data_IF_048900445094
#
_entry.id   IF_048900445094
#
_cell.length_a   1.000
_cell.length_b   1.000
_cell.length_c   1.000
_cell.angle_alpha   90.00
_cell.angle_beta   90.00
_cell.angle_gamma   90.00
#
_symmetry.space_group_name_H-M   'P 1'
#
loop_
_entity.id
_entity.type
_entity.pdbx_description
1 polymer ?
#
# COMPACT_ATOMS: atom_id res chain seq x y z
N UNK A 1 -8.70 14.59 26.73
CA UNK A 1 -7.32 14.45 26.89
C UNK A 1 -7.08 14.03 25.40
N UNK A 2 -5.99 15.20 24.68
CA UNK A 2 -5.43 14.97 23.76
C UNK A 2 -4.50 13.58 23.56
N UNK A 3 -4.50 12.63 22.75
CA UNK A 3 -3.61 11.76 22.61
C UNK A 3 -2.78 11.62 21.65
N UNK A 4 -1.90 11.05 21.51
CA UNK A 4 -0.89 11.01 20.27
C UNK A 4 -0.47 9.16 20.18
N UNK A 5 -0.92 8.33 19.37
CA UNK A 5 -0.47 6.97 19.24
C UNK A 5 0.03 7.42 17.85
N UNK A 6 1.34 7.03 18.23
CA UNK A 6 2.39 6.54 16.92
C UNK A 6 3.22 5.34 16.64
N UNK A 7 2.67 4.10 15.56
CA UNK A 7 3.48 3.29 15.54
C UNK A 7 4.17 2.86 13.96
N UNK A 8 5.47 2.82 14.23
CA UNK A 8 6.40 2.32 12.99
C UNK A 8 6.42 1.19 12.74
N UNK A 9 6.68 0.20 11.62
CA UNK A 9 6.82 -0.92 11.23
C UNK A 9 7.82 -0.84 9.99
N UNK A 10 9.08 -1.55 9.88
CA UNK A 10 9.80 -1.10 9.05
C UNK A 10 10.41 -3.06 8.93
N UNK A 11 9.77 -3.53 7.96
CA UNK A 11 10.41 -4.80 7.31
C UNK A 11 11.26 -5.11 6.81
N UNK A 12 12.80 -5.35 6.79
CA UNK A 12 13.40 -5.57 5.78
C UNK A 12 13.44 -7.51 4.91
N UNK A 13 13.48 -7.96 4.30
CA UNK A 13 13.81 -8.86 3.60
C UNK A 13 14.57 -9.57 2.90
N UNK A 14 15.03 -10.49 2.98
CA UNK A 14 15.91 -11.28 1.77
C UNK A 14 15.48 -12.44 1.45
N UNK A 15 15.24 -12.29 0.21
CA UNK A 15 15.01 -13.89 -0.59
C UNK A 15 15.87 -14.64 -1.30
N UNK A 16 15.60 -16.02 -1.11
CA UNK A 16 16.85 -16.74 -2.17
C UNK A 16 15.85 -17.45 -2.71
N UNK A 17 16.19 -17.36 -4.64
CA UNK A 17 15.71 -18.45 -5.04
C UNK A 17 16.99 -19.55 -5.65
N UNK A 18 16.18 -20.40 -5.89
CA UNK A 18 17.18 -21.75 -6.13
C UNK A 18 16.43 -22.02 -7.92
N UNK A 19 15.90 -21.51 -8.18
CA UNK A 19 15.61 -22.17 -9.44
C UNK A 19 15.43 -20.69 -10.43
N UNK A 20 15.26 -19.61 -10.36
CA UNK A 20 15.16 -17.96 -10.78
C UNK A 20 15.95 -17.19 -10.32
N UNK A 21 16.59 -16.22 -11.61
CA UNK A 21 17.80 -15.34 -11.48
C UNK A 21 17.36 -14.51 -10.02
N UNK A 22 15.79 -13.75 -9.92
CA UNK A 22 15.79 -12.73 -8.97
C UNK A 22 14.11 -13.33 -8.38
N UNK A 23 13.68 -13.08 -7.15
CA UNK A 23 12.69 -13.30 -6.52
C UNK A 23 11.44 -11.97 -7.35
N UNK A 24 10.62 -12.58 -7.98
CA UNK A 24 9.47 -12.17 -8.46
C UNK A 24 8.43 -11.27 -7.78
N UNK A 25 8.12 -9.59 -8.10
CA UNK A 25 7.35 -8.93 -7.20
C UNK A 25 6.93 -9.00 -5.66
N UNK A 26 8.42 -9.01 -5.22
CA UNK A 26 8.54 -9.10 -3.64
C UNK A 26 9.58 -8.05 -3.70
N UNK A 27 9.28 -7.45 -2.54
CA UNK A 27 10.18 -5.74 -2.23
C UNK A 27 11.61 -6.46 -1.46
N UNK A 28 12.36 -5.57 -1.14
CA UNK A 28 13.29 -5.71 -0.49
C UNK A 28 13.24 -5.22 1.19
N UNK A 29 12.19 -4.22 1.11
CA UNK A 29 12.09 -3.21 1.89
C UNK A 29 10.82 -2.85 2.21
N UNK A 30 9.50 -2.56 3.49
CA UNK A 30 8.55 -1.76 3.44
C UNK A 30 8.53 -1.39 4.10
N UNK A 31 7.79 0.28 4.42
CA UNK A 31 7.92 1.00 5.95
C UNK A 31 6.64 1.11 5.68
N UNK A 32 5.85 0.83 7.02
CA UNK A 32 4.32 1.49 7.27
C UNK A 32 4.44 1.93 8.75
N UNK A 33 3.93 3.35 8.92
CA UNK A 33 3.62 4.50 9.69
C UNK A 33 2.43 4.42 9.65
N UNK A 34 1.55 4.21 11.09
CA UNK A 34 0.33 4.53 11.27
C UNK A 34 0.68 5.37 12.32
N UNK A 35 -0.16 6.81 12.55
CA UNK A 35 -0.50 7.77 13.73
C UNK A 35 -1.84 7.91 13.63
N UNK A 36 -2.24 7.89 15.01
CA UNK A 36 -3.61 8.08 15.18
C UNK A 36 -3.67 9.00 16.59
N UNK A 37 -4.60 10.36 16.67
CA UNK A 37 -4.55 11.51 17.17
C UNK A 37 -5.95 11.60 17.54
N UNK A 38 -6.28 11.33 18.73
CA UNK A 38 -7.66 11.91 19.35
C UNK A 38 -7.55 13.27 19.77
N UNK A 39 -8.06 14.06 19.30
CA UNK A 39 -7.71 15.30 19.69
C UNK A 39 -8.84 15.65 21.07
N UNK A 40 -10.21 14.64 20.98
CA UNK A 40 -10.80 15.14 22.25
C UNK A 40 -12.12 13.89 21.96
N UNK A 41 -13.05 13.38 22.67
CA UNK A 41 -13.60 12.64 22.91
C UNK A 41 -14.62 12.09 21.64
N UNK A 42 -14.77 13.24 20.60
CA UNK A 42 -15.53 13.18 19.75
C UNK A 42 -14.73 13.25 18.49
N UNK A 43 -13.80 13.57 18.58
CA UNK A 43 -12.84 13.62 17.07
C UNK A 43 -11.09 12.69 17.33
N UNK A 44 -11.32 11.87 16.26
CA UNK A 44 -10.05 10.97 15.98
C UNK A 44 -9.57 11.30 14.71
N UNK A 45 -8.33 11.67 14.37
CA UNK A 45 -7.85 11.60 13.15
C UNK A 45 -6.66 10.35 12.88
N UNK A 46 -6.57 9.89 11.84
CA UNK A 46 -5.57 8.56 11.57
C UNK A 46 -4.81 9.15 10.23
N UNK A 47 -3.70 8.47 10.49
CA UNK A 47 -3.03 8.93 9.49
C UNK A 47 -2.27 7.47 8.95
N UNK A 48 -2.12 6.87 7.97
CA UNK A 48 -1.27 6.07 7.55
C UNK A 48 -0.62 5.97 6.13
N UNK A 49 1.22 6.38 6.24
CA UNK A 49 1.87 6.02 5.33
C UNK A 49 2.47 4.55 5.45
N UNK A 50 2.67 4.02 4.30
CA UNK A 50 2.84 3.19 3.25
C UNK A 50 4.15 3.43 2.41
N UNK A 51 5.22 2.82 3.16
CA UNK A 51 6.17 2.65 1.30
C UNK A 51 7.14 1.52 1.19
N UNK A 52 7.27 0.96 -0.15
CA UNK A 52 7.42 -0.21 -0.68
C UNK A 52 8.57 0.13 -1.46
N UNK A 53 9.64 -0.53 -1.45
CA UNK A 53 10.87 -0.87 -2.34
C UNK A 53 10.77 -1.36 -3.52
N UNK A 54 12.31 -0.85 -3.79
CA UNK A 54 11.77 -1.45 -5.92
C UNK A 54 11.77 -3.07 -5.84
N UNK A 55 11.07 -3.31 -6.50
CA UNK A 55 11.13 -4.77 -7.13
C UNK A 55 10.61 -5.19 -8.16
N UNK A 56 11.26 -6.86 -8.85
CA UNK A 56 11.45 -6.99 -10.16
C UNK A 56 9.65 -7.83 -10.23
N UNK A 57 9.61 -7.64 -11.53
CA UNK A 57 8.88 -8.03 -12.26
C UNK A 57 8.87 -9.04 -13.65
N UNK A 58 8.47 -10.14 -13.50
CA UNK A 58 8.91 -11.18 -14.65
C UNK A 58 7.62 -10.08 -15.51
N UNK A 59 8.40 -9.62 -16.79
CA UNK A 59 7.55 -9.54 -17.93
C UNK A 59 8.58 -9.63 -19.47
N UNK A 60 7.83 -10.37 -20.24
CA UNK A 60 8.10 -10.31 -21.28
C UNK A 60 7.84 -9.12 -22.24
N UNK A 61 8.38 -8.32 -22.38
CA UNK A 61 8.53 -7.57 -23.55
C UNK A 61 8.23 -7.56 -25.16
N UNK A 62 8.18 -9.09 -25.02
CA UNK A 62 7.87 -9.53 -26.06
C UNK A 62 6.32 -9.75 -26.34
N UNK A 63 5.97 -9.17 -27.81
CA UNK A 63 4.63 -9.68 -28.44
C UNK A 63 4.08 -10.95 -28.22
N UNK A 64 3.42 -11.70 -27.63
CA UNK A 64 2.34 -12.22 -28.16
C UNK A 64 1.91 -13.98 -27.94
N UNK A 65 3.24 -14.36 -27.88
CA UNK A 65 3.08 -15.90 -27.54
C UNK A 65 4.20 -15.82 -27.19
N UNK A 66 3.82 -16.96 -25.81
CA UNK A 66 4.40 -17.53 -25.02
C UNK A 66 4.62 -19.25 -25.36
N UNK A 67 5.78 -19.47 -26.19
CA UNK A 67 5.88 -20.88 -26.47
C UNK A 67 6.51 -21.77 -25.08
N UNK A 68 6.07 -22.93 -25.05
CA UNK A 68 5.80 -23.51 -24.20
C UNK A 68 7.77 -23.82 -23.99
N UNK A 69 8.46 -23.54 -24.77
CA UNK A 69 9.80 -23.90 -24.49
C UNK A 69 10.61 -22.95 -24.22
N UNK A 70 9.67 -21.60 -23.45
CA UNK A 70 10.47 -20.78 -23.41
C UNK A 70 11.53 -20.60 -21.65
N UNK A 71 12.53 -20.81 -21.93
CA UNK A 71 13.64 -20.97 -20.73
C UNK A 71 13.20 -19.44 -19.94
N UNK A 72 12.68 -19.89 -18.68
CA UNK A 72 11.98 -18.54 -17.91
C UNK A 72 13.37 -17.68 -17.21
N UNK A 73 14.86 -18.50 -17.85
CA UNK A 73 16.32 -17.76 -17.27
C UNK A 73 16.42 -16.66 -18.15
N UNK A 74 15.33 -16.62 -18.95
CA UNK A 74 16.04 -15.30 -20.23
C UNK A 74 14.82 -14.37 -20.17
N UNK A 75 14.06 -14.23 -19.29
CA UNK A 75 12.94 -13.34 -19.21
C UNK A 75 13.83 -12.13 -18.32
N UNK A 76 13.76 -11.42 -19.23
CA UNK A 76 14.41 -9.96 -18.67
C UNK A 76 13.33 -9.32 -17.70
N UNK A 77 14.22 -8.92 -16.38
CA UNK A 77 13.20 -8.16 -15.16
C UNK A 77 13.03 -7.00 -15.29
N UNK A 78 11.98 -6.89 -15.15
CA UNK A 78 11.43 -5.23 -15.28
C UNK A 78 11.35 -4.83 -13.92
N UNK A 79 12.27 -3.81 -13.85
CA UNK A 79 12.55 -2.84 -11.95
C UNK A 79 10.80 -2.19 -11.88
N UNK A 80 9.74 -2.35 -11.01
CA UNK A 80 9.53 -1.56 -10.46
C UNK A 80 9.73 -0.32 -9.57
N UNK A 81 9.10 0.81 -10.00
CA UNK A 81 9.97 1.57 -8.67
C UNK A 81 9.20 1.36 -7.31
N UNK A 82 10.01 1.87 -6.36
CA UNK A 82 9.86 2.29 -5.16
C UNK A 82 8.47 3.53 -5.63
N UNK A 83 7.75 3.53 -4.10
CA UNK A 83 6.52 4.12 -4.02
C UNK A 83 6.44 4.35 -2.53
N UNK A 84 5.62 5.62 -2.54
CA UNK A 84 4.98 5.65 -1.05
C UNK A 84 3.64 6.45 -1.44
N UNK A 85 2.49 5.87 -0.67
CA UNK A 85 1.35 6.46 -0.65
C UNK A 85 0.62 6.57 1.18
N UNK A 86 0.15 7.17 0.94
CA UNK A 86 -0.63 7.76 2.48
C UNK A 86 -2.43 7.74 1.96
N UNK A 87 -2.80 7.60 3.28
CA UNK A 87 -4.46 7.65 3.69
C UNK A 87 -4.40 8.68 5.01
N UNK A 88 -5.46 9.27 5.17
CA UNK A 88 -5.80 10.42 6.05
C UNK A 88 -7.58 9.92 6.30
N UNK A 89 -7.82 9.11 7.61
CA UNK A 89 -9.32 9.55 8.01
C UNK A 89 -9.66 10.10 9.14
N UNK A 90 -10.74 11.16 9.12
CA UNK A 90 -11.27 11.71 10.08
C UNK A 90 -12.73 11.12 10.93
N UNK A 91 -12.55 10.62 11.84
CA UNK A 91 -14.09 10.29 12.74
C UNK A 91 -14.30 11.11 13.49
N UNK A 92 -15.44 11.38 13.27
CA UNK A 92 -16.25 12.52 14.45
C UNK A 92 -17.42 11.30 15.11
N UNK A 93 -17.66 11.26 16.47
CA UNK A 93 -18.43 10.76 17.27
C UNK A 93 -19.37 11.69 17.82
N UNK A 94 -20.54 11.92 17.17
CA UNK A 94 -21.78 12.44 17.65
C UNK A 94 -22.57 12.16 19.14
N UNK A 95 -22.35 10.76 19.16
CA UNK A 95 -22.67 10.40 20.20
C UNK A 95 -22.08 8.83 20.59
N UNK A 96 -22.16 8.79 22.23
CA UNK A 96 -21.95 6.98 22.22
C UNK A 96 -22.08 6.10 21.18
N UNK A 97 -23.25 6.17 19.90
CA UNK A 97 -23.84 4.75 19.52
C UNK A 97 -23.62 5.37 18.28
N UNK A 98 -23.62 6.96 17.92
CA UNK A 98 -23.37 7.30 16.56
C UNK A 98 -21.97 7.68 16.26
N UNK A 99 -21.45 7.71 14.79
CA UNK A 99 -20.25 8.32 14.33
C UNK A 99 -19.92 8.46 12.81
N UNK A 100 -19.43 9.04 12.64
CA UNK A 100 -19.30 9.57 11.06
C UNK A 100 -17.81 9.24 10.61
N UNK A 101 -17.68 9.04 9.28
CA UNK A 101 -16.07 8.98 8.85
C UNK A 101 -16.06 9.60 7.66
N UNK A 102 -14.80 9.75 7.61
CA UNK A 102 -14.93 10.46 6.09
C UNK A 102 -13.06 9.95 5.85
N UNK A 103 -12.50 9.62 4.97
CA UNK A 103 -11.13 8.84 4.63
C UNK A 103 -11.04 9.00 3.08
N UNK A 104 -9.98 9.73 3.14
CA UNK A 104 -8.84 9.46 1.75
C UNK A 104 -7.72 8.96 1.58
N UNK A 105 -8.17 7.76 0.53
CA UNK A 105 -6.71 7.40 0.17
C UNK A 105 -6.07 7.27 -0.75
N UNK A 106 -4.74 6.81 -0.97
CA UNK A 106 -3.95 7.15 -2.45
C UNK A 106 -3.27 8.37 -2.18
N UNK A 107 -2.82 8.93 -1.33
CA UNK A 107 -3.20 10.65 -1.28
C UNK A 107 -1.34 11.04 -2.54
N UNK A 108 -1.06 10.45 -2.41
CA UNK A 108 0.03 10.24 -3.40
C UNK A 108 -0.24 10.21 -4.63
N UNK A 109 -1.59 10.08 -5.05
CA UNK A 109 -2.42 10.21 -6.14
C UNK A 109 -1.16 9.35 -7.37
N UNK A 110 -0.59 8.87 -7.22
CA UNK A 110 0.26 8.15 -7.85
C UNK A 110 -0.28 6.99 -8.49
N UNK A 111 -0.04 7.19 -9.77
CA UNK A 111 -0.20 5.39 -10.46
C UNK A 111 1.01 4.54 -10.25
N UNK A 112 0.94 4.26 -9.17
CA UNK A 112 1.92 3.29 -9.01
C UNK A 112 1.38 1.75 -9.40
N UNK A 113 2.23 0.69 -9.55
CA UNK A 113 2.29 -0.68 -10.26
C UNK A 113 2.32 -1.66 -8.57
N UNK A 114 1.30 -1.97 -8.31
CA UNK A 114 1.80 -2.86 -7.24
C UNK A 114 2.00 -4.40 -7.56
N UNK A 115 1.68 -4.56 -9.09
CA UNK A 115 1.97 -5.59 -9.80
C UNK A 115 2.33 -4.90 -11.35
N UNK A 116 2.48 -5.55 -11.82
CA UNK A 116 3.12 -5.38 -13.72
C UNK A 116 1.69 -5.21 -14.11
N UNK A 117 1.92 -3.61 -15.05
CA UNK A 117 0.27 -4.04 -15.43
C UNK A 117 -0.81 -3.78 -14.90
N UNK A 118 -0.64 -3.89 -13.01
CA UNK A 118 -1.56 -3.05 -12.26
C UNK A 118 -1.77 -2.26 -11.64
N UNK A 119 -2.00 -0.91 -12.30
CA UNK A 119 -1.91 0.05 -11.50
C UNK A 119 -3.23 0.21 -10.34
N UNK A 120 -2.73 1.18 -9.61
CA UNK A 120 -3.30 1.48 -8.47
C UNK A 120 -4.59 2.02 -8.74
N UNK A 121 -5.55 2.28 -7.96
CA UNK A 121 -6.80 3.38 -8.13
C UNK A 121 -6.20 5.09 -8.02
N UNK A 122 -6.55 6.08 -8.60
CA UNK A 122 -6.67 7.37 -8.28
C UNK A 122 -6.79 7.28 -6.61
N UNK A 123 -6.55 8.82 -6.28
CA UNK A 123 -7.11 10.01 -4.83
C UNK A 123 -8.62 8.69 -4.97
N UNK A 124 -8.92 8.26 -3.46
CA UNK A 124 -10.01 7.13 -3.17
C UNK A 124 -10.43 8.34 -2.08
N UNK A 125 -12.07 8.68 -2.46
CA UNK A 125 -12.61 9.47 -0.98
C UNK A 125 -13.93 8.03 -0.40
N UNK A 126 -13.98 7.99 0.47
CA UNK A 126 -14.94 6.74 1.41
C UNK A 126 -15.73 7.75 2.73
N UNK A 127 -16.67 7.11 2.44
CA UNK A 127 -17.15 7.53 3.95
C UNK A 127 -18.48 6.83 4.25
N UNK A 128 -18.76 7.10 5.65
CA UNK A 128 -19.62 6.24 6.35
C UNK A 128 -20.45 6.87 7.84
N UNK A 129 -21.16 5.97 7.76
CA UNK A 129 -21.75 6.18 9.32
C UNK A 129 -21.67 4.81 9.98
N UNK A 130 -21.50 4.95 11.40
CA UNK A 130 -21.73 3.67 11.99
C UNK A 130 -22.75 3.75 13.42
N UNK A 131 -23.25 3.28 13.40
CA UNK A 131 -24.47 3.02 14.35
C UNK A 131 -24.28 1.61 15.56
N UNK A 132 -24.49 2.19 16.78
CA UNK A 132 -23.94 1.23 17.89
C UNK A 132 -24.82 0.84 18.52
N UNK A 133 -25.56 -0.23 18.99
CA UNK A 133 -26.91 -0.77 19.23
C UNK A 133 -26.73 -0.44 20.86
#
# INVERSE_FOLDING_TARGET
DKRLTVIARLDLMKYKTNRQARPWNLPSAEITLDARYDLDDRFVVKLQLFTQGKRFASGTQRTGVLSPETDLSEVEPIQLRAFVDGSIGVEYRYTKRISAFIELNNLSGGRYQRFYRYPVQSVMVLGGLTYSF
#
